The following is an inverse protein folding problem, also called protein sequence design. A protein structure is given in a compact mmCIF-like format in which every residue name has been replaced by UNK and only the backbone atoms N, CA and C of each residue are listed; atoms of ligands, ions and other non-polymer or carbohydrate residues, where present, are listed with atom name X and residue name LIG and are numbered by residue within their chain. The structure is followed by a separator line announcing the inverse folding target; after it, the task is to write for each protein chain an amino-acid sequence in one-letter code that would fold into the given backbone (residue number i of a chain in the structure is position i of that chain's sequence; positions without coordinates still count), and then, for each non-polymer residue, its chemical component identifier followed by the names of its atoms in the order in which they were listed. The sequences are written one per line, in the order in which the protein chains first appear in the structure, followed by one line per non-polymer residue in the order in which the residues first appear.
data_IF_345585365177
#
_entry.id   IF_345585365177
#
_cell.length_a   1.000
_cell.length_b   1.000
_cell.length_c   1.000
_cell.angle_alpha   90.00
_cell.angle_beta   90.00
_cell.angle_gamma   90.00
#
_symmetry.space_group_name_H-M   'P 1'
#
loop_
_entity.id
_entity.type
_entity.pdbx_description
1 polymer ?
#
# COMPACT_ATOMS: atom_id res chain seq x y z
N UNK A 1 52.89 9.96 -18.28
CA UNK A 1 51.96 9.44 -17.64
C UNK A 1 50.64 10.51 -17.55
N UNK A 2 49.84 10.50 -18.76
CA UNK A 2 48.64 11.36 -18.62
C UNK A 2 47.64 10.31 -18.38
N UNK A 3 46.46 10.37 -17.63
CA UNK A 3 45.13 11.42 -17.91
C UNK A 3 44.46 11.41 -15.96
N UNK A 4 43.91 12.44 -15.68
CA UNK A 4 43.25 12.26 -14.80
C UNK A 4 41.94 12.49 -15.31
N UNK A 5 40.65 11.38 -15.16
CA UNK A 5 39.69 11.59 -15.64
C UNK A 5 38.92 11.56 -14.50
N UNK A 6 38.34 13.29 -14.03
CA UNK A 6 36.90 13.47 -13.50
C UNK A 6 35.69 13.14 -15.10
N UNK A 7 34.53 12.57 -14.54
CA UNK A 7 33.34 12.73 -15.05
C UNK A 7 32.15 12.27 -13.77
N UNK A 8 31.88 13.35 -13.63
CA UNK A 8 30.08 13.43 -13.80
C UNK A 8 29.33 12.30 -12.62
N UNK A 9 28.60 13.03 -11.36
CA UNK A 9 27.24 13.84 -11.71
C UNK A 9 26.06 12.85 -12.35
N UNK A 10 25.60 11.81 -11.38
CA UNK A 10 24.27 11.50 -11.95
C UNK A 10 24.29 10.63 -10.90
N UNK A 11 23.25 10.52 -9.76
CA UNK A 11 21.86 11.44 -10.10
C UNK A 11 21.20 12.20 -8.47
N UNK A 12 21.03 13.29 -8.70
CA UNK A 12 20.31 13.78 -7.48
C UNK A 12 18.34 13.32 -7.60
N UNK A 13 18.42 12.24 -7.43
CA UNK A 13 17.17 11.85 -7.59
C UNK A 13 16.57 11.14 -6.43
N UNK A 14 17.54 11.27 -5.64
CA UNK A 14 17.00 9.99 -4.20
C UNK A 14 15.68 11.05 -3.34
N UNK A 15 15.30 12.45 -3.56
CA UNK A 15 14.79 12.96 -2.65
C UNK A 15 13.16 13.60 -2.87
N UNK A 16 13.16 13.25 -3.98
CA UNK A 16 11.63 13.26 -4.30
C UNK A 16 11.14 11.64 -4.74
N UNK A 17 11.53 10.38 -4.34
CA UNK A 17 10.91 9.24 -4.19
C UNK A 17 11.28 9.08 -2.47
N UNK A 18 10.55 9.45 -1.47
CA UNK A 18 9.82 8.88 -0.49
C UNK A 18 9.09 7.70 -0.60
N UNK A 19 9.57 6.67 -1.69
CA UNK A 19 8.81 5.57 -2.06
C UNK A 19 7.97 4.92 -1.47
N UNK A 20 6.72 4.89 -1.67
CA UNK A 20 5.94 3.98 -1.44
C UNK A 20 5.88 2.75 -1.34
N UNK A 21 6.80 2.43 -0.18
CA UNK A 21 7.49 0.94 0.13
C UNK A 21 6.42 -0.05 1.03
N UNK A 22 5.98 -0.85 0.84
CA UNK A 22 5.69 -1.70 1.87
C UNK A 22 6.58 -1.74 3.22
N UNK A 23 7.78 -1.67 3.23
CA UNK A 23 8.71 -2.01 4.45
C UNK A 23 8.22 -0.87 5.17
N UNK A 24 7.89 0.51 4.70
CA UNK A 24 8.06 1.66 5.67
C UNK A 24 6.44 1.82 5.91
N UNK A 25 5.58 1.26 5.59
CA UNK A 25 4.21 1.33 5.92
C UNK A 25 3.63 1.10 7.45
N UNK A 26 2.58 1.24 8.08
CA UNK A 26 2.52 1.36 9.46
C UNK A 26 1.45 0.24 9.69
N UNK A 27 2.20 -1.27 9.63
CA UNK A 27 1.55 -2.53 9.56
C UNK A 27 0.71 -2.54 10.76
N UNK A 28 1.06 -2.28 11.72
CA UNK A 28 0.89 -2.65 12.90
C UNK A 28 -0.29 -1.25 13.44
N UNK A 29 -0.65 -0.55 13.01
CA UNK A 29 -1.77 0.42 12.94
C UNK A 29 -2.87 -0.08 12.07
N UNK A 30 -2.47 -0.81 10.98
CA UNK A 30 -3.49 -1.51 9.83
C UNK A 30 -3.82 -2.33 10.58
N UNK A 31 -3.46 -3.17 10.99
CA UNK A 31 -3.97 -4.71 11.92
C UNK A 31 -4.56 -4.05 13.50
N UNK A 32 -4.12 -3.21 14.01
CA UNK A 32 -5.17 -3.05 15.04
C UNK A 32 -6.22 -1.96 14.81
N UNK A 33 -6.38 -1.57 13.26
CA UNK A 33 -7.65 -1.05 12.72
C UNK A 33 -8.18 -2.41 11.89
N UNK A 34 -8.02 -3.53 11.92
CA UNK A 34 -8.45 -4.78 11.94
C UNK A 34 -8.20 -5.10 10.23
N UNK A 35 -7.55 -4.34 9.55
CA UNK A 35 -7.04 -4.86 8.04
C UNK A 35 -5.46 -5.11 7.97
N UNK A 36 -5.11 -5.68 6.67
CA UNK A 36 -3.88 -5.54 6.34
C UNK A 36 -3.27 -5.02 4.95
N UNK A 37 -1.96 -4.36 4.50
CA UNK A 37 -1.38 -4.76 3.21
C UNK A 37 -0.71 -6.01 2.83
N UNK A 38 -1.10 -6.57 1.92
CA UNK A 38 -0.16 -7.98 1.51
C UNK A 38 0.67 -7.96 0.34
N UNK A 39 1.88 -7.82 0.57
CA UNK A 39 2.46 -8.82 -0.21
C UNK A 39 2.32 -10.15 -1.03
N UNK A 40 1.36 -10.58 -2.11
CA UNK A 40 1.03 -11.58 -2.26
C UNK A 40 1.89 -12.36 -3.64
N UNK A 41 2.64 -11.68 -3.76
CA UNK A 41 3.91 -12.05 -4.78
C UNK A 41 3.62 -11.42 -6.27
N UNK A 42 3.74 -12.00 -6.91
CA UNK A 42 3.03 -11.35 -8.83
C UNK A 42 2.10 -12.50 -9.10
N UNK A 43 1.28 -11.61 -9.91
CA UNK A 43 0.46 -12.67 -10.98
C UNK A 43 1.32 -13.08 -12.26
N UNK A 44 0.32 -13.77 -12.92
CA UNK A 44 0.94 -14.87 -13.83
C UNK A 44 1.89 -13.80 -14.81
N UNK A 45 1.49 -12.70 -15.41
CA UNK A 45 2.31 -11.62 -15.33
C UNK A 45 3.34 -11.31 -15.11
N UNK A 46 3.82 -11.43 -14.45
CA UNK A 46 4.97 -11.40 -13.11
C UNK A 46 4.92 -9.84 -12.60
N UNK A 47 3.62 -9.22 -12.53
CA UNK A 47 2.95 -8.08 -12.14
C UNK A 47 2.96 -8.35 -10.44
N UNK A 48 3.41 -6.83 -9.50
CA UNK A 48 3.37 -7.21 -8.36
C UNK A 48 1.34 -7.29 -8.02
N UNK A 49 1.91 -8.04 -6.72
CA UNK A 49 0.47 -8.24 -5.98
C UNK A 49 0.11 -7.79 -5.02
N UNK A 50 -0.32 -6.50 -4.73
CA UNK A 50 -0.67 -5.91 -3.26
C UNK A 50 -1.93 -5.59 -3.14
N UNK A 51 -2.12 -6.23 -2.15
CA UNK A 51 -3.73 -6.28 -2.15
C UNK A 51 -4.14 -5.88 -0.35
N UNK A 52 -5.61 -5.76 -0.42
CA UNK A 52 -5.80 -4.61 1.10
C UNK A 52 -6.69 -5.79 1.56
N UNK A 53 -6.85 -6.55 2.40
CA UNK A 53 -7.51 -7.22 2.98
C UNK A 53 -8.17 -7.13 4.18
N UNK A 54 -9.17 -7.93 5.03
CA UNK A 54 -9.33 -7.72 6.38
C UNK A 54 -8.21 -8.52 7.14
N UNK A 55 -8.45 -8.37 8.46
CA UNK A 55 -7.30 -9.00 9.01
C UNK A 55 -7.65 -10.31 9.86
N UNK A 56 -8.06 -11.33 9.23
CA UNK A 56 -8.51 -12.83 9.83
C UNK A 56 -8.12 -13.09 11.04
N UNK A 57 -6.79 -12.69 11.92
CA UNK A 57 -6.22 -13.18 13.22
C UNK A 57 -5.43 -12.44 14.01
N UNK A 58 -6.53 -11.67 14.63
CA UNK A 58 -6.63 -10.70 15.61
C UNK A 58 -6.01 -11.79 16.76
N UNK A 59 -4.98 -11.16 17.19
CA UNK A 59 -4.78 -11.81 18.66
C UNK A 59 -6.08 -11.81 19.55
N UNK A 60 -6.69 -10.96 20.26
CA UNK A 60 -7.86 -10.52 20.78
C UNK A 60 -9.59 -10.50 19.75
N UNK A 61 -10.56 -11.26 19.79
CA UNK A 61 -11.62 -11.20 19.64
C UNK A 61 -11.82 -12.11 18.01
N UNK A 62 -12.89 -11.80 17.60
CA UNK A 62 -13.21 -12.45 16.14
C UNK A 62 -12.69 -10.97 15.09
N UNK A 63 -12.10 -11.25 13.76
CA UNK A 63 -12.00 -10.06 13.01
C UNK A 63 -13.16 -8.95 13.13
N UNK A 64 -12.39 -8.11 12.41
CA UNK A 64 -13.41 -6.62 12.66
C UNK A 64 -14.60 -6.58 11.82
N UNK A 65 -13.95 -7.08 10.49
CA UNK A 65 -14.88 -6.64 9.03
C UNK A 65 -15.13 -8.60 9.11
N UNK A 66 -16.64 -8.62 8.34
CA UNK A 66 -16.54 -9.94 7.84
C UNK A 66 -16.03 -10.12 6.69
N UNK A 67 -15.90 -9.72 5.42
CA UNK A 67 -15.08 -9.62 4.16
C UNK A 67 -13.86 -8.36 3.66
N UNK A 68 -13.07 -8.38 3.11
CA UNK A 68 -12.43 -7.47 2.32
C UNK A 68 -13.33 -6.49 2.23
N UNK A 69 -14.15 -6.63 1.49
CA UNK A 69 -15.11 -5.78 0.51
C UNK A 69 -15.63 -4.24 1.70
N UNK A 70 -15.88 -4.95 3.08
CA UNK A 70 -15.74 -4.07 4.34
C UNK A 70 -15.16 -3.80 4.84
N UNK A 71 -13.58 -3.73 4.87
CA UNK A 71 -12.58 -3.73 5.06
C UNK A 71 -12.02 -2.35 3.99
N UNK A 72 -12.35 -2.43 2.78
CA UNK A 72 -12.01 -1.82 1.68
C UNK A 72 -13.53 -0.20 2.02
N UNK A 73 -14.63 -0.67 2.43
CA UNK A 73 -15.51 0.64 2.30
C UNK A 73 -14.88 1.29 3.66
N UNK A 74 -14.43 0.83 4.45
CA UNK A 74 -13.64 1.50 5.83
C UNK A 74 -12.17 2.54 5.61
N UNK A 75 -11.25 1.83 4.81
CA UNK A 75 -10.35 2.21 4.54
C UNK A 75 -10.77 3.46 3.69
N UNK A 76 -11.63 3.06 2.33
CA UNK A 76 -12.06 4.48 1.67
C UNK A 76 -12.60 5.58 2.32
N UNK A 77 -13.08 5.64 3.32
CA UNK A 77 -14.05 6.42 4.34
C UNK A 77 -13.08 6.70 4.71
N UNK A 78 -12.28 6.80 5.70
CA UNK A 78 -10.96 6.75 6.77
C UNK A 78 -9.83 7.94 5.67
N UNK A 79 -9.49 7.35 4.47
CA UNK A 79 -8.73 8.30 3.75
C UNK A 79 -9.39 9.78 3.05
N UNK A 80 -10.78 9.34 2.61
CA UNK A 80 -11.54 10.44 2.18
C UNK A 80 -11.89 11.70 3.41
N UNK A 81 -11.44 10.80 4.49
CA UNK A 81 -11.39 12.04 5.83
C UNK A 81 -10.40 12.35 6.05
N UNK A 82 -9.21 12.27 5.15
CA UNK A 82 -7.80 12.84 5.35
C UNK A 82 -7.27 12.04 6.39
N UNK A 83 -7.08 10.81 6.53
CA UNK A 83 -6.40 9.70 7.23
C UNK A 83 -5.61 9.26 6.29
N UNK A 84 -4.05 9.99 6.54
CA UNK A 84 -2.98 9.57 6.21
C UNK A 84 -2.42 8.18 5.86
N UNK A 85 -2.87 7.41 7.18
CA UNK A 85 -2.52 5.48 7.32
C UNK A 85 -3.34 5.17 6.08
N UNK A 86 -4.53 5.31 5.77
CA UNK A 86 -5.48 5.00 4.99
C UNK A 86 -5.31 5.31 3.32
N UNK A 87 -4.80 6.65 3.18
CA UNK A 87 -4.47 7.44 2.02
C UNK A 87 -3.36 6.59 1.48
N UNK A 88 -1.77 6.21 2.56
CA UNK A 88 -0.87 5.61 1.66
C UNK A 88 -1.20 4.14 2.15
N UNK A 89 -2.46 3.39 2.80
CA UNK A 89 -2.77 2.10 1.53
C UNK A 89 -3.28 2.02 0.78
N UNK A 90 -3.89 3.20 0.29
CA UNK A 90 -4.59 3.28 -0.86
C UNK A 90 -3.71 3.41 -2.06
N UNK A 91 -2.78 3.59 -1.64
CA UNK A 91 -1.95 4.12 -3.03
C UNK A 91 -0.78 2.88 -3.00
N UNK A 92 -0.58 1.91 -2.02
CA UNK A 92 0.58 1.00 -1.97
C UNK A 92 -0.20 -0.28 -2.86
N UNK A 93 -2.05 -0.27 -2.99
CA UNK A 93 -2.39 -1.73 -3.48
C UNK A 93 -1.72 -1.44 -4.99
N UNK A 94 -1.67 -2.85 -5.56
CA UNK A 94 -1.46 -3.18 -7.25
C UNK A 94 -2.74 -2.00 -7.99
N UNK A 95 -2.43 -1.87 -8.81
CA UNK A 95 -3.46 -1.44 -9.79
C UNK A 95 -4.77 -2.22 -9.97
N UNK A 96 -4.60 -3.56 -9.99
CA UNK A 96 -6.27 -4.30 -10.10
C UNK A 96 -6.61 -4.46 -9.13
N UNK A 97 -5.87 -4.55 -7.42
CA UNK A 97 -7.04 -4.17 -6.21
C UNK A 97 -6.90 -2.57 -6.52
N UNK A 98 -6.74 -1.72 -6.56
CA UNK A 98 -6.90 -0.42 -7.06
C UNK A 98 -8.57 0.02 -7.60
N UNK A 99 -8.21 -0.94 -8.90
CA UNK A 99 -9.40 -0.65 -10.01
C UNK A 99 -10.41 -1.56 -9.12
N UNK A 100 -10.21 -2.44 -8.60
CA UNK A 100 -11.70 -3.06 -7.78
C UNK A 100 -11.95 -2.47 -6.42
N UNK A 101 -11.57 -1.74 -5.85
CA UNK A 101 -11.80 -0.68 -4.85
C UNK A 101 -12.61 0.73 -5.23
N UNK A 102 -12.13 1.20 -6.63
CA UNK A 102 -12.97 1.98 -7.20
C UNK A 102 -13.76 1.70 -8.24
N UNK A 103 -14.15 0.67 -8.42
CA UNK A 103 -15.16 0.38 -8.71
C UNK A 103 -16.16 0.27 -7.92
N UNK A 104 -16.38 -0.49 -7.04
CA UNK A 104 -16.84 -0.66 -5.82
C UNK A 104 -17.62 0.46 -4.46
N UNK A 105 -16.34 1.47 -4.93
CA UNK A 105 -16.69 2.79 -3.94
C UNK A 105 -15.92 4.60 -4.73
N UNK A 106 -15.99 3.96 -5.79
CA UNK A 106 -15.17 5.22 -6.15
C UNK A 106 -14.03 5.83 -5.96
N UNK A 107 -13.33 6.78 -6.95
CA UNK A 107 -12.02 7.49 -6.06
C UNK A 107 -12.39 7.96 -5.03
N UNK A 108 -11.14 7.95 -4.34
CA UNK A 108 -11.25 8.67 -2.96
C UNK A 108 -10.11 9.82 -3.43
#
# INVERSE_FOLDING_TARGET
MQQSSTTESENRDGATAATLSLGAFDHDAARRDGWVISDCGNYRDNAPRIELQKFDNPEQGPPKFRDDREAWSHVVARARAGSSLHIRALDLVDRRERVAIEAAFGPW
#
